data_IF_755483983757
#
_entry.id   IF_755483983757
#
_cell.length_a   1.000
_cell.length_b   1.000
_cell.length_c   1.000
_cell.angle_alpha   90.00
_cell.angle_beta   90.00
_cell.angle_gamma   90.00
#
_symmetry.space_group_name_H-M   'P 1'
#
loop_
_entity.id
_entity.type
_entity.pdbx_description
1 polymer ?
#
# COMPACT_ATOMS: atom_id res chain seq x y z
N UNK A 1 3.51 -15.41 13.02
CA UNK A 1 4.19 -14.29 11.84
C UNK A 1 3.40 -14.76 10.77
N UNK A 2 3.10 -14.40 9.65
CA UNK A 2 2.74 -14.90 8.59
C UNK A 2 3.30 -15.94 7.61
N UNK A 3 3.31 -17.44 7.73
CA UNK A 3 3.89 -18.44 6.82
C UNK A 3 4.55 -17.36 5.58
N UNK A 4 5.97 -18.65 5.17
CA UNK A 4 6.53 -18.04 3.77
C UNK A 4 5.93 -18.14 2.77
N UNK A 5 5.11 -18.73 2.40
CA UNK A 5 4.22 -18.43 1.49
C UNK A 5 3.19 -17.48 1.14
N UNK A 6 2.56 -17.26 2.33
CA UNK A 6 1.87 -16.06 2.34
C UNK A 6 2.60 -14.51 1.87
N UNK A 7 3.91 -14.38 2.30
CA UNK A 7 5.09 -13.79 2.05
C UNK A 7 4.99 -14.31 0.40
N UNK A 8 5.71 -15.01 0.18
CA UNK A 8 5.24 -15.36 -1.37
C UNK A 8 4.91 -14.66 -2.37
N UNK A 9 3.37 -14.92 -2.01
CA UNK A 9 2.14 -14.55 -2.55
C UNK A 9 1.88 -13.68 -2.72
N UNK A 10 1.76 -12.85 -1.63
CA UNK A 10 1.43 -11.12 -1.37
C UNK A 10 2.83 -10.19 -1.83
N UNK A 11 3.75 -10.43 -2.19
CA UNK A 11 5.30 -9.60 -2.38
C UNK A 11 4.52 -9.92 -3.97
N UNK A 12 4.46 -11.66 -4.76
CA UNK A 12 4.65 -11.78 -6.60
C UNK A 12 3.27 -10.73 -6.56
N UNK A 13 1.80 -10.66 -6.05
CA UNK A 13 0.99 -10.53 -6.33
C UNK A 13 0.63 -9.19 -6.62
N UNK A 14 1.49 -8.53 -5.41
CA UNK A 14 1.11 -6.94 -5.03
C UNK A 14 2.18 -6.59 -5.19
N UNK A 15 3.75 -6.91 -5.64
CA UNK A 15 4.55 -5.92 -5.75
C UNK A 15 5.34 -6.45 -7.06
N UNK A 16 5.74 -7.48 -7.35
CA UNK A 16 6.28 -8.10 -8.56
C UNK A 16 5.46 -7.74 -10.02
N UNK A 17 4.16 -8.22 -9.74
CA UNK A 17 2.93 -7.85 -10.65
C UNK A 17 2.75 -6.27 -10.71
N UNK A 18 2.89 -5.50 -9.74
CA UNK A 18 2.96 -4.04 -9.96
C UNK A 18 3.84 -3.65 -10.65
N UNK A 19 5.35 -4.14 -10.72
CA UNK A 19 6.90 -3.52 -11.13
C UNK A 19 6.67 -3.93 -12.79
N UNK A 20 6.01 -5.08 -12.87
CA UNK A 20 6.18 -5.52 -14.34
C UNK A 20 5.14 -4.96 -15.50
N UNK A 21 3.75 -4.37 -14.33
CA UNK A 21 2.93 -3.44 -15.11
C UNK A 21 3.63 -2.12 -15.42
N UNK A 22 3.96 -1.58 -14.33
CA UNK A 22 4.91 -0.61 -14.51
C UNK A 22 5.91 -0.25 -15.72
N UNK A 23 6.39 -1.37 -15.47
CA UNK A 23 7.93 -1.68 -16.73
C UNK A 23 7.32 -1.35 -18.09
N UNK A 24 6.02 -2.01 -18.44
CA UNK A 24 5.91 -2.12 -19.33
C UNK A 24 4.72 -1.26 -19.80
N UNK A 25 4.10 -0.40 -19.21
CA UNK A 25 3.28 0.78 -19.42
C UNK A 25 4.22 1.96 -19.59
N UNK A 26 5.30 2.38 -18.97
CA UNK A 26 6.37 3.77 -18.85
C UNK A 26 6.59 3.60 -20.35
N UNK A 27 7.52 2.61 -21.23
CA UNK A 27 7.63 3.18 -22.54
C UNK A 27 6.08 3.35 -23.48
N UNK A 28 5.33 3.08 -23.18
CA UNK A 28 3.84 3.40 -23.90
C UNK A 28 3.38 4.80 -23.50
N UNK A 29 3.14 5.05 -22.44
CA UNK A 29 3.43 6.72 -21.69
C UNK A 29 3.77 7.80 -22.79
N UNK A 30 5.85 7.65 -22.57
CA UNK A 30 6.75 8.38 -23.11
C UNK A 30 5.74 7.97 -24.65
N UNK A 31 6.20 6.93 -25.62
CA UNK A 31 5.89 6.95 -27.12
C UNK A 31 4.30 8.13 -27.16
N UNK A 32 3.45 7.36 -26.10
CA UNK A 32 2.21 8.35 -26.47
C UNK A 32 1.88 9.97 -26.59
N UNK A 33 2.87 10.32 -25.34
CA UNK A 33 3.30 12.03 -25.80
C UNK A 33 2.03 13.13 -25.22
N UNK A 34 1.13 12.68 -24.69
CA UNK A 34 -0.10 12.85 -24.41
C UNK A 34 -0.42 12.77 -23.19
N UNK A 35 -1.13 13.90 -22.27
CA UNK A 35 -1.74 13.46 -20.74
C UNK A 35 -2.24 12.05 -20.99
N UNK A 36 -1.70 11.21 -19.68
CA UNK A 36 -2.27 10.08 -19.39
C UNK A 36 -1.68 10.11 -17.63
N UNK A 37 -2.26 8.86 -17.35
CA UNK A 37 -2.21 9.06 -15.58
C UNK A 37 -2.41 7.72 -14.62
N UNK A 38 -1.22 7.01 -14.17
CA UNK A 38 -1.40 5.91 -13.11
C UNK A 38 -2.14 6.59 -12.26
N UNK A 39 -2.89 5.12 -12.07
CA UNK A 39 -3.79 5.32 -10.55
C UNK A 39 -3.63 3.72 -10.03
N UNK A 40 -3.03 4.15 -8.72
CA UNK A 40 -2.40 2.37 -8.41
C UNK A 40 -3.20 2.39 -7.47
N UNK A 41 -3.78 1.05 -6.94
CA UNK A 41 -4.24 0.73 -5.98
C UNK A 41 -3.79 0.07 -4.80
N UNK A 42 -3.24 0.73 -3.34
CA UNK A 42 -3.01 0.08 -2.36
C UNK A 42 -3.53 -0.22 -1.46
N UNK A 43 -3.64 0.49 -0.15
CA UNK A 43 -4.08 0.40 0.82
C UNK A 43 -4.27 1.16 2.02
N UNK A 44 -4.91 1.08 2.70
CA UNK A 44 -4.68 1.75 4.35
C UNK A 44 -3.09 1.57 4.83
N UNK A 45 -3.27 0.02 4.81
CA UNK A 45 -2.56 -0.84 5.25
C UNK A 45 -1.00 -0.42 4.64
N UNK A 46 -0.78 0.24 3.19
CA UNK A 46 0.43 0.84 2.91
C UNK A 46 1.03 1.97 3.57
N UNK A 47 0.02 2.33 4.48
CA UNK A 47 0.17 3.92 5.45
C UNK A 47 0.70 3.99 6.87
N UNK A 48 -0.43 2.83 7.62
CA UNK A 48 -0.15 2.29 8.68
C UNK A 48 0.68 0.85 8.96
N UNK A 49 0.67 0.76 10.37
CA UNK A 49 1.25 -0.13 11.12
C UNK A 49 0.38 -0.98 12.17
N UNK A 50 0.63 -2.02 12.50
CA UNK A 50 0.30 -2.68 13.96
C UNK A 50 -1.17 -3.67 13.72
N UNK A 51 -1.40 -3.90 12.40
CA UNK A 51 -2.34 -4.96 12.32
C UNK A 51 -1.81 -6.66 12.22
N UNK A 52 -2.68 -6.55 12.87
CA UNK A 52 -2.32 -8.61 13.36
C UNK A 52 -2.80 -9.36 12.31
N UNK A 53 -2.01 -10.43 12.04
CA UNK A 53 -2.34 -11.45 11.26
C UNK A 53 -1.98 -11.44 9.28
N UNK A 54 -1.77 -9.97 9.36
CA UNK A 54 -1.21 -9.33 8.00
C UNK A 54 0.04 -8.98 7.66
N UNK A 55 1.32 -8.97 8.28
CA UNK A 55 2.76 -8.61 7.65
C UNK A 55 2.78 -9.36 6.84
N UNK A 56 2.92 -10.16 6.28
CA UNK A 56 3.12 -10.08 4.49
C UNK A 56 1.85 -9.28 3.49
N UNK A 57 1.28 -8.72 3.84
CA UNK A 57 0.10 -7.55 3.14
C UNK A 57 0.59 -6.21 3.47
N UNK A 58 0.67 -5.60 4.74
CA UNK A 58 1.15 -5.11 4.85
C UNK A 58 2.61 -4.62 4.62
N UNK A 59 3.26 -5.20 4.22
CA UNK A 59 4.59 -4.77 4.03
C UNK A 59 4.50 -4.89 2.10
N UNK A 60 3.71 -5.40 1.55
CA UNK A 60 3.18 -5.46 0.10
C UNK A 60 2.50 -4.30 -0.06
N UNK A 61 1.65 -3.87 0.39
CA UNK A 61 1.14 -2.75 0.90
C UNK A 61 1.72 -1.03 0.83
N UNK A 62 2.74 -1.44 1.49
CA UNK A 62 3.74 -0.03 1.86
C UNK A 62 4.79 -0.44 1.23
N UNK A 63 4.85 -1.40 0.14
CA UNK A 63 6.05 -1.71 -0.92
C UNK A 63 5.14 -0.68 -2.36
N UNK A 64 3.46 -1.27 -2.50
CA UNK A 64 3.02 -0.67 -3.76
C UNK A 64 3.05 0.74 -3.49
N UNK A 65 2.90 1.48 -2.07
CA UNK A 65 2.90 3.33 -2.03
C UNK A 65 4.06 3.51 -2.40
N UNK A 66 5.73 3.00 -1.98
CA UNK A 66 6.88 3.46 -2.72
C UNK A 66 7.44 3.30 -4.10
N UNK A 67 6.36 2.54 -4.73
CA UNK A 67 6.35 2.09 -6.10
C UNK A 67 5.82 3.44 -7.13
N UNK A 68 4.47 3.29 -6.53
CA UNK A 68 3.55 4.91 -7.04
C UNK A 68 4.51 6.27 -6.59
N UNK A 69 5.18 6.37 -5.71
CA UNK A 69 6.10 7.50 -5.15
C UNK A 69 7.04 7.88 -6.06
N UNK A 70 7.50 6.43 -6.22
CA UNK A 70 8.54 6.34 -7.49
C UNK A 70 8.30 6.99 -8.40
N UNK A 71 6.89 6.19 -8.84
CA UNK A 71 7.08 6.80 -10.36
C UNK A 71 6.04 8.29 -10.49
N UNK A 72 5.96 8.52 -9.37
CA UNK A 72 5.60 10.09 -9.60
C UNK A 72 6.87 10.88 -9.33
N UNK A 73 7.85 10.49 -8.80
CA UNK A 73 9.40 12.09 -8.60
C UNK A 73 9.68 11.21 -10.45
N UNK A 74 9.60 10.38 -11.00
CA UNK A 74 9.65 10.09 -12.12
C UNK A 74 9.23 11.04 -13.26
N UNK A 75 7.78 11.81 -12.79
CA UNK A 75 7.14 12.08 -13.72
C UNK A 75 7.21 13.31 -13.55
N UNK A 76 7.72 13.97 -12.14
CA UNK A 76 7.86 15.38 -11.68
C UNK A 76 9.50 15.87 -12.01
N UNK A 77 10.52 15.42 -12.48
CA UNK A 77 11.57 14.89 -12.72
C UNK A 77 11.99 14.72 -14.30
N UNK A 78 11.41 13.66 -14.98
CA UNK A 78 11.86 13.29 -16.35
C UNK A 78 11.36 14.24 -16.77
N UNK A 79 11.53 15.01 -17.48
CA UNK A 79 10.90 15.55 -19.05
C UNK A 79 9.74 14.23 -20.14
N UNK A 80 10.38 13.46 -19.89
CA UNK A 80 9.88 12.23 -21.24
C UNK A 80 8.84 11.90 -20.45
N UNK A 81 8.38 11.91 -19.14
CA UNK A 81 7.00 11.90 -18.22
C UNK A 81 6.39 13.01 -17.89
N UNK A 82 6.40 13.99 -18.28
CA UNK A 82 5.80 15.45 -17.72
C UNK A 82 4.64 15.68 -17.93
N UNK A 83 4.26 14.85 -18.71
CA UNK A 83 2.63 14.75 -19.50
C UNK A 83 1.84 13.43 -18.43
N UNK A 84 2.88 13.22 -17.62
CA UNK A 84 2.16 11.92 -17.16
C UNK A 84 1.40 12.45 -15.19
N UNK A 85 0.61 11.78 -15.17
CA UNK A 85 -0.12 12.44 -13.60
C UNK A 85 -0.05 10.90 -12.78
N UNK A 86 0.16 10.68 -11.81
CA UNK A 86 0.12 9.51 -10.76
C UNK A 86 -0.74 9.56 -9.51
N UNK A 87 -1.38 8.71 -9.21
CA UNK A 87 -2.28 8.97 -8.09
C UNK A 87 -1.94 6.96 -7.21
N UNK A 88 -2.03 6.97 -5.90
CA UNK A 88 -2.27 6.13 -5.03
C UNK A 88 -3.57 6.31 -4.46
N UNK A 89 -4.67 5.19 -4.88
CA UNK A 89 -5.45 4.71 -3.82
C UNK A 89 -5.27 3.95 -2.84
N UNK A 90 -5.46 4.13 -1.28
CA UNK A 90 -5.07 3.82 -0.37
C UNK A 90 -6.50 3.94 0.63
N UNK A 91 -7.71 2.56 0.00
CA UNK A 91 -8.95 2.34 0.95
C UNK A 91 -8.24 1.58 2.11
N UNK A 92 -9.41 1.59 2.82
CA UNK A 92 -9.71 0.73 3.88
C UNK A 92 -10.93 -0.35 3.84
N UNK A 93 -11.63 -0.62 4.10
CA UNK A 93 -12.55 -1.71 3.87
C UNK A 93 -13.25 -1.30 2.47
N UNK A 94 -13.78 -1.79 1.39
CA UNK A 94 -14.71 -1.74 0.34
C UNK A 94 -15.63 -2.61 0.18
N UNK A 95 -16.64 -2.83 0.48
CA UNK A 95 -17.39 -3.81 -0.13
C UNK A 95 -17.18 -4.38 -1.57
N UNK A 96 -16.65 -5.70 -1.88
CA UNK A 96 -15.91 -6.32 -2.68
C UNK A 96 -15.47 -7.74 -2.29
N UNK A 97 -15.18 -8.61 -2.93
CA UNK A 97 -14.75 -9.80 -3.14
C UNK A 97 -13.42 -10.16 -1.99
N UNK A 98 -12.82 -9.05 -1.65
CA UNK A 98 -11.31 -9.50 -1.22
C UNK A 98 -11.40 -10.44 -0.43
N UNK A 99 -12.60 -10.45 0.92
CA UNK A 99 -12.49 -11.47 1.71
C UNK A 99 -12.31 -12.25 1.95
N UNK A 100 -12.73 -13.07 0.30
CA UNK A 100 -12.77 -14.43 -0.29
C UNK A 100 -11.39 -14.73 -1.35
N UNK A 101 -10.07 -13.98 -0.51
CA UNK A 101 -8.79 -14.42 -1.55
C UNK A 101 -8.42 -15.66 -1.50
N UNK A 102 -8.81 -16.46 -0.42
CA UNK A 102 -8.02 -17.91 -0.13
C UNK A 102 -8.65 -18.58 -1.18
N UNK A 103 -10.03 -18.29 -1.85
CA UNK A 103 -10.89 -19.09 -2.70
C UNK A 103 -9.87 -19.44 -4.32
N UNK A 104 -8.59 -18.15 -4.49
CA UNK A 104 -8.40 -17.65 -5.56
C UNK A 104 -6.55 -18.16 -5.23
N UNK A 105 -5.89 -18.57 -4.08
CA UNK A 105 -4.51 -18.94 -3.69
C UNK A 105 -4.29 -20.25 -4.76
N UNK A 106 -2.80 -19.56 -5.34
CA UNK A 106 -2.62 -20.49 -6.27
C UNK A 106 -1.85 -21.84 -5.32
N UNK A 107 -1.81 -22.61 -6.06
CA UNK A 107 -1.69 -24.08 -5.58
C UNK A 107 0.20 -24.03 -5.01
N UNK A 108 0.64 -23.47 -5.67
CA UNK A 108 2.24 -23.05 -5.19
C UNK A 108 2.70 -22.55 -3.85
N UNK A 109 1.33 -21.66 -3.24
CA UNK A 109 1.51 -20.62 -2.24
C UNK A 109 0.79 -21.77 -1.12
N UNK A 110 0.38 -22.59 -1.55
CA UNK A 110 -0.34 -23.42 -0.27
C UNK A 110 0.20 -23.70 0.84
N UNK A 111 -0.80 -23.68 2.09
CA UNK A 111 0.29 -23.96 3.87
C UNK A 111 -0.91 -24.85 4.13
N UNK A 112 -1.65 -25.84 4.04
CA UNK A 112 -1.59 -26.77 4.41
C UNK A 112 -1.62 -26.57 5.68
N UNK A 113 -2.56 -27.29 6.80
CA UNK A 113 -2.42 -27.71 8.33
C UNK A 113 -1.15 -26.54 8.53
N UNK A 114 -1.29 -25.36 8.35
CA UNK A 114 -0.01 -24.79 9.10
C UNK A 114 -0.33 -24.04 10.54
N UNK A 115 0.40 -24.01 11.52
CA UNK A 115 -0.67 -23.83 12.68
C UNK A 115 -0.64 -22.13 12.91
N UNK A 116 -0.22 -21.47 12.16
CA UNK A 116 -0.63 -20.04 12.48
C UNK A 116 -2.30 -19.69 11.89
N UNK A 117 -2.78 -21.12 11.23
CA UNK A 117 -4.12 -21.06 11.04
C UNK A 117 -5.15 -21.75 11.89
N UNK A 118 -4.41 -22.18 12.93
CA UNK A 118 -4.98 -23.14 13.75
C UNK A 118 -5.35 -22.61 14.84
N UNK A 119 -5.45 -21.13 15.15
CA UNK A 119 -5.96 -20.35 16.18
C UNK A 119 -6.84 -19.99 16.60
N UNK A 120 -8.13 -19.81 17.10
CA UNK A 120 -9.18 -19.48 18.07
C UNK A 120 -8.89 -17.74 17.18
N UNK A 121 -8.18 -16.84 17.89
CA UNK A 121 -7.44 -15.85 17.55
C UNK A 121 -7.26 -15.37 15.79
N UNK A 122 -6.84 -16.19 15.43
CA UNK A 122 -7.25 -16.28 13.79
C UNK A 122 -8.29 -15.91 12.94
N UNK A 123 -9.07 -17.24 13.84
CA UNK A 123 -10.38 -17.33 13.09
C UNK A 123 -11.02 -15.68 13.81
N UNK A 124 -11.41 -15.53 14.76
CA UNK A 124 -12.09 -14.14 15.38
C UNK A 124 -11.67 -13.23 14.46
N UNK A 125 -10.27 -12.60 14.44
CA UNK A 125 -9.93 -11.65 13.05
C UNK A 125 -9.96 -12.02 11.80
N UNK A 126 -10.42 -13.30 11.57
CA UNK A 126 -10.81 -13.10 10.02
C UNK A 126 -12.36 -12.92 9.97
N UNK A 127 -12.88 -13.63 10.81
CA UNK A 127 -14.68 -13.03 10.72
C UNK A 127 -14.71 -12.07 11.50
N UNK A 128 -13.87 -11.02 11.77
CA UNK A 128 -14.09 -9.52 12.04
C UNK A 128 -13.69 -8.98 10.78
N UNK A 129 -12.67 -9.72 9.89
CA UNK A 129 -12.29 -8.81 8.52
C UNK A 129 -13.57 -8.81 7.89
N UNK A 130 -14.30 -10.17 7.44
CA UNK A 130 -15.08 -10.24 7.04
C UNK A 130 -16.32 -9.62 6.99
N UNK A 131 -16.84 -9.26 8.39
CA UNK A 131 -18.07 -8.41 8.47
C UNK A 131 -17.62 -6.94 8.08
N UNK A 132 -16.21 -6.31 8.39
CA UNK A 132 -15.76 -5.10 8.67
C UNK A 132 -15.74 -5.01 6.36
N UNK A 133 -15.72 -6.29 5.62
CA UNK A 133 -15.77 -5.97 4.46
C UNK A 133 -16.88 -5.91 3.70
N UNK A 134 -18.25 -6.83 3.88
CA UNK A 134 -19.30 -7.19 4.08
C UNK A 134 -20.64 -6.49 4.45
N UNK A 135 -20.25 -5.92 5.90
CA UNK A 135 -21.46 -5.32 6.37
C UNK A 135 -20.92 -3.47 6.41
N UNK A 136 -19.63 -2.90 6.86
CA UNK A 136 -19.46 -1.73 6.92
C UNK A 136 -18.54 -1.18 5.84
N UNK A 137 -18.22 -1.91 4.76
CA UNK A 137 -17.53 -1.89 3.65
C UNK A 137 -18.22 -0.60 2.70
N UNK A 138 -17.10 0.30 2.02
CA UNK A 138 -17.47 0.99 1.01
C UNK A 138 -18.59 0.68 -0.21
N UNK A 139 -19.14 1.19 -0.26
CA UNK A 139 -20.04 1.36 -1.63
C UNK A 139 -19.15 1.23 -2.67
N UNK A 140 -18.37 0.41 -3.56
CA UNK A 140 -17.55 0.24 -4.57
C UNK A 140 -17.90 1.54 -5.67
N UNK A 141 -19.72 1.70 -5.78
CA UNK A 141 -20.43 2.45 -6.41
C UNK A 141 -19.97 3.81 -6.34
N UNK A 142 -19.56 4.52 -4.85
CA UNK A 142 -18.57 5.93 -5.00
C UNK A 142 -16.92 5.86 -5.02
N UNK A 143 -16.41 4.45 -5.62
CA UNK A 143 -15.08 4.75 -5.75
C UNK A 143 -14.48 4.66 -7.20
N UNK A 144 -15.37 4.78 -8.36
CA UNK A 144 -15.35 5.52 -9.51
C UNK A 144 -15.14 7.30 -9.72
N UNK A 145 -16.41 7.49 -9.13
CA UNK A 145 -16.42 9.01 -9.42
C UNK A 145 -15.24 9.89 -8.25
N UNK A 146 -14.82 9.26 -7.03
CA UNK A 146 -13.42 9.39 -6.26
C UNK A 146 -12.09 9.77 -6.49
N UNK A 147 -12.13 8.15 -7.58
CA UNK A 147 -10.68 8.37 -8.77
C UNK A 147 -10.47 9.11 -9.65
N UNK A 148 -11.96 9.72 -10.28
CA UNK A 148 -11.62 10.06 -11.66
C UNK A 148 -11.26 11.30 -10.82
N UNK A 149 -11.53 12.06 -9.85
CA UNK A 149 -11.55 13.34 -8.97
C UNK A 149 -9.87 13.62 -9.37
N UNK A 150 -9.12 12.44 -8.47
CA UNK A 150 -7.78 12.51 -8.13
C UNK A 150 -7.41 12.40 -8.96
N UNK A 151 -7.77 11.61 -10.51
CA UNK A 151 -7.12 12.01 -11.45
C UNK A 151 -6.73 13.22 -12.31
N UNK A 152 -7.79 14.04 -12.23
CA UNK A 152 -8.19 15.40 -12.64
C UNK A 152 -7.56 16.11 -12.05
N UNK A 153 -7.26 16.39 -10.78
CA UNK A 153 -6.71 17.20 -9.17
C UNK A 153 -4.76 16.48 -9.50
N UNK A 154 -4.36 15.62 -10.61
CA UNK A 154 -3.54 15.05 -10.06
C UNK A 154 -3.19 14.82 -8.60
N UNK A 155 -4.11 14.75 -7.71
CA UNK A 155 -3.75 14.12 -6.32
C UNK A 155 -2.70 12.86 -6.05
N UNK A 156 -1.93 12.92 -5.50
CA UNK A 156 -0.68 12.10 -5.14
C UNK A 156 -1.35 10.63 -4.28
N UNK A 157 -2.17 11.20 -3.37
CA UNK A 157 -2.83 9.94 -1.83
C UNK A 157 -4.22 10.34 -2.10
N UNK A 158 -5.08 9.24 -2.47
CA UNK A 158 -6.61 9.21 -2.21
C UNK A 158 -6.83 8.30 -0.85
N UNK A 159 -7.35 9.21 0.25
CA UNK A 159 -7.52 8.15 1.48
C UNK A 159 -9.10 8.19 1.88
N UNK A 160 -9.82 7.41 1.18
CA UNK A 160 -11.13 8.09 1.40
C UNK A 160 -11.96 7.64 2.97
N UNK A 161 -11.14 7.00 3.93
CA UNK A 161 -11.62 7.08 5.34
C UNK A 161 -11.48 7.58 6.17
N UNK A 162 -11.66 8.96 6.34
CA UNK A 162 -11.07 9.66 7.28
C UNK A 162 -10.98 9.48 8.58
N UNK A 163 -11.55 8.53 9.11
CA UNK A 163 -10.75 7.70 10.39
C UNK A 163 -9.58 7.56 10.96
N UNK A 164 -9.15 7.04 9.22
CA UNK A 164 -7.76 6.52 9.29
C UNK A 164 -6.57 6.99 9.57
N UNK A 165 -6.90 8.92 9.38
CA UNK A 165 -6.09 9.98 8.76
C UNK A 165 -5.18 9.79 10.19
N UNK A 166 -5.70 10.06 11.72
CA UNK A 166 -5.29 9.52 12.86
C UNK A 166 -4.15 8.77 12.92
N UNK A 167 -4.19 7.46 12.33
CA UNK A 167 -3.74 6.40 12.43
C UNK A 167 -2.39 7.12 11.48
N UNK A 168 -2.50 7.72 10.32
CA UNK A 168 -1.65 7.56 9.77
C UNK A 168 -0.37 8.91 10.20
N UNK A 169 -1.33 9.81 10.73
CA UNK A 169 -0.28 11.31 11.39
C UNK A 169 0.93 10.51 12.59
N UNK A 170 -0.24 9.72 13.46
CA UNK A 170 0.48 8.94 14.32
C UNK A 170 1.90 8.23 14.20
N UNK A 171 1.45 7.74 13.04
CA UNK A 171 2.50 6.97 12.51
C UNK A 171 3.91 8.03 12.25
N UNK A 172 3.84 9.07 11.21
CA UNK A 172 4.43 10.27 11.25
C UNK A 172 5.02 10.67 12.29
N UNK A 173 4.33 10.92 13.13
CA UNK A 173 4.64 12.15 14.44
C UNK A 173 5.84 10.75 15.38
N UNK A 174 5.63 9.89 15.54
CA UNK A 174 6.74 8.39 16.22
C UNK A 174 8.01 8.71 15.30
N UNK A 175 7.95 8.89 13.51
CA UNK A 175 9.33 8.73 13.02
C UNK A 175 9.89 9.97 13.25
N UNK A 176 9.15 11.50 12.97
CA UNK A 176 9.34 12.54 13.66
C UNK A 176 10.27 12.81 15.19
N UNK A 177 9.59 12.03 16.26
CA UNK A 177 9.62 11.76 17.43
C UNK A 177 11.20 11.46 17.49
N UNK A 178 11.51 10.31 16.63
CA UNK A 178 13.00 9.83 16.63
C UNK A 178 14.14 10.35 15.48
N UNK A 179 13.28 11.17 14.95
CA UNK A 179 14.60 11.88 14.57
C UNK A 179 14.82 12.96 15.21
N UNK A 180 14.30 13.75 15.51
CA UNK A 180 14.61 15.10 16.97
C UNK A 180 15.42 14.58 17.59
N UNK A 181 15.47 13.15 18.08
CA UNK A 181 16.26 12.34 19.09
C UNK A 181 17.80 12.20 18.78
N UNK A 182 17.59 11.48 17.20
CA UNK A 182 18.58 11.24 16.26
C UNK A 182 19.50 12.76 16.22
N UNK A 183 18.72 13.57 16.22
CA UNK A 183 19.34 15.27 15.54
C UNK A 183 20.25 15.36 17.45
N UNK A 184 19.59 15.21 18.34
CA UNK A 184 20.13 15.54 19.77
C UNK A 184 21.15 14.69 19.77
N UNK A 185 21.45 13.15 19.19
CA UNK A 185 22.23 12.68 19.43
C UNK A 185 23.67 13.17 18.86
N UNK A 186 23.24 12.75 17.47
CA UNK A 186 24.19 13.90 16.82
C UNK A 186 25.19 14.89 16.91
N UNK A 187 24.24 15.98 17.51
CA UNK A 187 25.07 16.73 17.98
C UNK A 187 26.03 16.71 19.56
N UNK A 188 25.46 15.75 20.26
CA UNK A 188 26.34 15.40 21.31
C UNK A 188 27.77 14.11 21.03
N UNK A 189 27.74 13.79 19.98
CA UNK A 189 29.21 12.32 19.29
C UNK A 189 29.45 13.55 18.14
N UNK A 190 29.04 14.40 17.83
CA UNK A 190 29.64 15.14 16.54
C UNK A 190 30.83 15.52 16.61
N UNK A 191 31.94 15.75 18.24
CA UNK A 191 32.94 15.74 18.58
C UNK A 191 34.05 14.73 17.87
N UNK A 192 33.72 13.20 18.31
CA UNK A 192 34.02 11.87 18.11
C UNK A 192 33.95 11.67 16.67
N UNK A 193 33.02 12.42 15.80
CA UNK A 193 32.84 11.65 14.00
C UNK A 193 34.10 13.13 13.12
N UNK A 194 35.38 13.29 13.77
CA UNK A 194 36.43 13.87 13.27
C UNK A 194 37.21 12.61 12.66
N UNK A 195 37.26 12.26 10.84
CA UNK A 195 37.65 11.15 10.21
C UNK A 195 38.90 12.14 10.20
#
# INVERSE_FOLDING_TARGET
NNPPQDWAWAMNTNVLGLTYYVHEVLPIFKQQGTPCHFLFTASIAGLITGLRYTTAYLASKHAAVCIAEAVRDLAENDPDYSMMGVSVFCPEYVHTNIHNSEDHRPADYSVPCDPFYATDSYWDYRHLFDKNITVKGMNPAFVGPYLFEAVEENHMYKVPHMHTHEQIRARHRRIESDLEREEALHEKYAPLQKY
#
